data_IF_045474568216
#
_entry.id   IF_045474568216
#
_cell.length_a   1.000
_cell.length_b   1.000
_cell.length_c   1.000
_cell.angle_alpha   90.00
_cell.angle_beta   90.00
_cell.angle_gamma   90.00
#
_symmetry.space_group_name_H-M   'P 1'
#
loop_
_entity.id
_entity.type
_entity.pdbx_description
1 polymer ?
#
# COMPACT_ATOMS: atom_id res chain seq x y z
N UNK A 1 12.38 9.51 -20.58
CA UNK A 1 11.68 9.41 -19.94
C UNK A 1 11.67 10.20 -18.30
N UNK A 2 10.83 11.33 -18.14
CA UNK A 2 11.25 10.57 -15.74
C UNK A 2 10.34 9.07 -15.70
N UNK A 3 11.78 8.82 -14.80
CA UNK A 3 11.26 7.07 -13.89
C UNK A 3 9.99 7.47 -13.35
N UNK A 4 9.58 6.24 -13.01
CA UNK A 4 7.86 6.31 -12.51
C UNK A 4 7.64 4.56 -11.65
N UNK A 5 7.11 4.84 -10.66
CA UNK A 5 6.92 3.92 -10.09
C UNK A 5 5.06 3.52 -9.78
N UNK A 6 4.66 2.96 -10.13
CA UNK A 6 3.22 2.97 -10.38
C UNK A 6 2.98 1.78 -9.58
N UNK A 7 2.50 1.81 -7.85
CA UNK A 7 2.18 0.59 -6.80
C UNK A 7 0.31 0.87 -7.32
N UNK A 8 -0.06 -0.12 -6.95
CA UNK A 8 -1.46 -0.75 -6.97
C UNK A 8 -0.91 -1.53 -5.21
N UNK A 9 -1.89 -0.94 -4.47
CA UNK A 9 -2.04 -1.05 -3.03
C UNK A 9 -3.47 -1.33 -2.92
N UNK A 10 -3.38 -2.30 -1.64
CA UNK A 10 -4.69 -2.38 -1.03
C UNK A 10 -4.67 -2.66 0.29
N UNK A 11 -5.62 -1.76 0.98
CA UNK A 11 -5.93 -1.22 2.95
C UNK A 11 -5.70 -2.88 3.56
N UNK A 12 -6.50 -4.10 3.10
CA UNK A 12 -6.31 -5.32 3.73
C UNK A 12 -4.83 -5.76 3.94
N UNK A 13 -4.05 -5.19 2.63
CA UNK A 13 -2.61 -6.18 2.83
C UNK A 13 -1.98 -5.05 3.66
N UNK A 14 -1.23 -6.26 4.96
CA UNK A 14 -0.36 -5.36 5.86
C UNK A 14 1.79 -4.80 4.84
N UNK A 15 1.17 -5.78 4.02
CA UNK A 15 2.37 -5.54 2.58
C UNK A 15 2.11 -4.19 2.23
N UNK A 16 1.20 -4.16 2.08
CA UNK A 16 0.58 -2.81 1.00
C UNK A 16 0.91 -1.40 2.10
N UNK A 17 0.76 -1.30 3.58
CA UNK A 17 0.93 -0.70 4.51
C UNK A 17 2.38 0.18 4.37
N UNK A 18 3.57 -0.94 4.48
CA UNK A 18 4.96 -0.84 4.56
C UNK A 18 5.31 0.04 2.96
N UNK A 19 4.77 -0.92 2.24
CA UNK A 19 5.30 -0.40 0.89
C UNK A 19 4.73 1.45 0.62
N UNK A 20 3.61 1.56 1.01
CA UNK A 20 3.16 2.96 0.78
C UNK A 20 4.14 4.13 1.96
N UNK A 21 4.23 3.78 3.09
CA UNK A 21 4.98 4.07 4.05
C UNK A 21 6.36 4.28 3.76
N UNK A 22 7.01 3.20 3.13
CA UNK A 22 8.26 3.13 2.58
C UNK A 22 8.61 4.24 0.96
N UNK A 23 7.75 4.15 0.25
CA UNK A 23 7.73 5.01 -1.32
C UNK A 23 7.60 6.22 -0.26
N UNK A 24 6.60 6.84 0.11
CA UNK A 24 6.05 8.02 0.98
C UNK A 24 7.35 8.65 1.60
N UNK A 25 8.13 7.94 2.40
CA UNK A 25 8.95 8.01 3.52
C UNK A 25 10.37 9.08 2.56
N UNK A 26 10.31 7.87 1.46
CA UNK A 26 11.73 8.31 0.09
C UNK A 26 11.51 9.41 -1.17
N UNK A 27 10.03 9.73 -1.32
CA UNK A 27 9.51 10.52 -2.12
C UNK A 27 10.38 11.67 -2.43
N UNK A 28 10.81 12.31 -1.79
CA UNK A 28 11.94 13.28 -2.05
C UNK A 28 13.19 13.19 -2.70
N UNK A 29 13.54 11.92 -2.56
CA UNK A 29 15.09 11.61 -2.65
C UNK A 29 14.81 11.19 -3.76
N UNK A 30 13.73 10.51 -4.74
CA UNK A 30 13.03 9.82 -5.48
C UNK A 30 13.05 10.79 -6.22
N UNK A 31 11.80 11.69 -5.85
CA UNK A 31 12.10 13.27 -7.19
C UNK A 31 13.18 14.21 -7.55
N UNK A 32 13.50 14.05 -6.83
CA UNK A 32 15.31 14.64 -6.80
C UNK A 32 16.04 14.22 -8.13
N UNK A 33 15.92 12.38 -8.30
CA UNK A 33 15.94 11.90 -9.19
C UNK A 33 14.85 11.76 -10.43
N UNK A 34 14.53 12.48 -10.51
CA UNK A 34 13.21 12.46 -11.64
C UNK A 34 12.29 11.00 -11.36
N UNK A 35 11.83 10.79 -10.42
CA UNK A 35 11.12 9.53 -10.05
C UNK A 35 9.82 9.69 -9.74
N UNK A 36 8.71 9.32 -10.23
CA UNK A 36 7.35 9.93 -9.87
C UNK A 36 7.31 8.36 -8.83
N UNK A 37 6.51 8.40 -7.78
CA UNK A 37 5.28 7.66 -7.38
C UNK A 37 4.00 7.61 -7.11
N UNK A 38 3.33 7.10 -7.90
CA UNK A 38 1.87 7.13 -7.90
C UNK A 38 1.11 5.72 -7.55
N UNK A 39 -0.11 6.19 -6.15
CA UNK A 39 -0.39 5.10 -5.70
C UNK A 39 -1.59 4.82 -6.15
N UNK A 40 -2.20 3.78 -6.63
CA UNK A 40 -3.50 2.69 -7.19
C UNK A 40 -3.90 1.99 -6.10
N UNK A 41 -5.36 2.79 -5.67
CA UNK A 41 -6.38 1.81 -5.05
C UNK A 41 -6.94 0.67 -5.87
N UNK A 42 -6.04 -0.71 -5.18
CA UNK A 42 -7.24 -1.94 -5.81
C UNK A 42 -7.82 -2.71 -5.61
N UNK A 43 -8.46 -3.64 -5.80
CA UNK A 43 -9.38 -4.30 -4.64
C UNK A 43 -8.41 -6.12 -4.69
N UNK A 44 -7.79 -6.07 -3.59
CA UNK A 44 -6.91 -7.13 -3.75
C UNK A 44 -7.72 -8.42 -3.63
N UNK A 45 -8.98 -8.76 -3.36
CA UNK A 45 -9.55 -10.12 -3.41
C UNK A 45 -10.17 -10.24 -4.82
N UNK A 46 -9.89 -9.53 -5.62
CA UNK A 46 -9.99 -9.27 -7.10
C UNK A 46 -9.10 -9.59 -7.46
N UNK A 47 -8.09 -8.91 -7.49
CA UNK A 47 -6.53 -9.91 -7.86
C UNK A 47 -6.47 -11.25 -7.64
N UNK A 48 -6.67 -11.60 -6.21
CA UNK A 48 -6.99 -13.04 -5.93
C UNK A 48 -7.04 -13.65 -6.66
N UNK A 49 -8.54 -13.74 -6.81
CA UNK A 49 -9.15 -14.58 -8.17
C UNK A 49 -9.18 -14.31 -9.41
N UNK A 50 -9.18 -13.18 -10.08
CA UNK A 50 -8.80 -13.24 -11.33
C UNK A 50 -7.13 -13.85 -11.30
N UNK A 51 -6.14 -13.56 -10.48
CA UNK A 51 -5.48 -14.51 -10.95
C UNK A 51 -5.14 -16.33 -11.00
N UNK A 52 -6.26 -16.17 -10.14
CA UNK A 52 -6.12 -17.53 -9.54
C UNK A 52 -5.25 -18.03 -7.89
N UNK A 53 -5.08 -16.49 -7.89
CA UNK A 53 -4.21 -17.00 -6.78
C UNK A 53 -5.34 -16.96 -5.40
N UNK A 54 -4.30 -17.83 -4.18
CA UNK A 54 -5.13 -17.90 -2.45
C UNK A 54 -4.74 -17.03 -1.61
N UNK A 55 -5.24 -16.51 -0.82
CA UNK A 55 -4.95 -15.76 0.24
C UNK A 55 -3.84 -16.25 1.17
N UNK A 56 -2.79 -15.91 1.42
CA UNK A 56 -1.56 -16.82 2.32
C UNK A 56 -1.93 -18.00 3.32
N UNK A 57 -2.96 -17.07 4.05
CA UNK A 57 -2.99 -17.69 5.14
C UNK A 57 -3.46 -19.14 5.35
N UNK A 58 -4.38 -19.10 4.26
CA UNK A 58 -5.48 -20.45 3.28
C UNK A 58 -4.38 -21.94 3.69
N UNK A 59 -2.82 -21.14 3.72
CA UNK A 59 -1.68 -22.45 3.78
C UNK A 59 -1.22 -22.21 4.97
N UNK A 60 -1.46 -23.76 6.11
CA UNK A 60 -1.21 -23.84 6.91
C UNK A 60 0.34 -23.16 7.27
N UNK A 61 1.40 -23.57 6.03
CA UNK A 61 2.75 -23.11 6.63
C UNK A 61 2.85 -21.85 6.03
N UNK A 62 2.43 -21.45 5.58
CA UNK A 62 2.59 -19.87 5.20
C UNK A 62 1.67 -18.90 6.22
N UNK A 63 0.33 -19.46 7.08
CA UNK A 63 0.16 -19.47 8.37
C UNK A 63 1.03 -19.17 9.11
N UNK A 64 1.85 -20.14 9.52
CA UNK A 64 2.98 -20.09 10.64
C UNK A 64 4.05 -19.26 10.24
N UNK A 65 4.41 -18.85 8.62
CA UNK A 65 5.57 -18.14 8.47
C UNK A 65 5.52 -17.00 8.78
N UNK A 66 4.16 -16.44 9.10
CA UNK A 66 3.60 -14.80 8.69
C UNK A 66 3.60 -14.14 9.97
N UNK A 67 3.48 -14.91 10.66
CA UNK A 67 3.99 -14.58 12.20
C UNK A 67 5.19 -14.51 12.82
N UNK A 68 6.38 -14.75 12.12
CA UNK A 68 7.25 -14.07 12.14
C UNK A 68 7.70 -13.03 11.27
N UNK A 69 7.22 -13.30 9.58
CA UNK A 69 7.55 -12.54 8.87
C UNK A 69 6.87 -11.11 9.47
N UNK A 70 5.93 -10.63 9.76
CA UNK A 70 5.23 -9.57 10.39
C UNK A 70 6.05 -8.75 11.22
N UNK A 71 5.91 -9.89 12.28
CA UNK A 71 7.24 -9.23 13.57
C UNK A 71 8.76 -8.88 12.41
N UNK A 72 9.39 -8.97 11.96
CA UNK A 72 10.55 -8.33 10.97
C UNK A 72 10.56 -7.65 10.27
N UNK A 73 9.01 -7.57 9.45
CA UNK A 73 8.61 -6.75 8.38
C UNK A 73 8.48 -5.17 9.72
N UNK A 74 7.47 -5.45 10.93
CA UNK A 74 7.30 -4.15 11.95
C UNK A 74 8.58 -3.57 12.46
N UNK A 75 9.58 -4.84 12.62
CA UNK A 75 10.85 -4.15 13.23
C UNK A 75 11.68 -3.33 12.42
N UNK A 76 11.78 -3.95 11.09
CA UNK A 76 12.24 -3.50 9.10
C UNK A 76 11.83 -1.97 9.18
N UNK A 77 10.44 -1.70 8.90
CA UNK A 77 9.70 -0.69 8.48
C UNK A 77 9.51 0.06 9.69
N UNK A 78 9.93 0.12 11.17
CA UNK A 78 9.91 1.10 12.64
C UNK A 78 8.22 1.33 12.67
N UNK A 79 7.72 0.19 12.47
CA UNK A 79 6.16 0.82 12.82
C UNK A 79 5.73 -0.32 14.11
N UNK A 80 4.77 -0.04 14.69
CA UNK A 80 4.04 -0.97 16.00
C UNK A 80 3.98 -2.31 15.51
N UNK A 81 3.80 -3.37 16.36
CA UNK A 81 3.54 -4.55 15.67
C UNK A 81 2.44 -4.93 15.63
N UNK A 82 1.99 -5.19 13.99
CA UNK A 82 0.67 -5.61 13.58
C UNK A 82 -0.05 -6.67 14.09
N UNK A 83 -1.21 -6.86 14.72
CA UNK A 83 -2.26 -7.18 15.42
C UNK A 83 -3.64 -7.37 14.45
N UNK A 84 -3.60 -8.67 13.80
CA UNK A 84 -4.44 -9.39 12.56
C UNK A 84 -5.61 -8.91 13.97
N UNK A 85 -7.17 -8.13 13.51
CA UNK A 85 -8.18 -8.30 13.96
C UNK A 85 -8.95 -9.56 13.84
N UNK A 86 -10.14 -9.52 14.80
CA UNK A 86 -10.93 -10.57 14.53
C UNK A 86 -12.06 -11.26 13.37
N UNK A 87 -11.91 -9.73 12.52
CA UNK A 87 -13.15 -9.51 11.64
C UNK A 87 -12.36 -9.47 10.36
N UNK A 88 -10.93 -9.45 10.20
CA UNK A 88 -10.09 -10.02 9.14
C UNK A 88 -10.61 -10.75 8.47
N UNK A 89 -10.37 -11.58 6.70
CA UNK A 89 -10.16 -10.26 6.23
C UNK A 89 -11.60 -8.86 5.89
N UNK A 90 -11.44 -8.26 5.37
CA UNK A 90 -12.60 -7.41 5.29
C UNK A 90 -13.09 -7.26 4.43
N UNK A 91 -13.84 -6.63 3.43
CA UNK A 91 -14.29 -6.35 1.66
C UNK A 91 -13.83 -4.98 1.77
N UNK A 92 -12.54 -4.53 1.21
CA UNK A 92 -12.16 -3.29 0.97
C UNK A 92 -12.80 -2.54 0.32
N UNK A 93 -13.59 -3.19 -0.89
CA UNK A 93 -13.94 -2.22 -1.89
C UNK A 93 -14.90 -0.75 -1.59
N UNK A 94 -15.55 -0.60 -0.46
CA UNK A 94 -15.69 1.18 0.14
C UNK A 94 -14.67 1.65 0.32
N UNK A 95 -13.77 0.79 1.26
CA UNK A 95 -12.52 2.33 1.84
C UNK A 95 -11.86 2.46 0.40
N UNK A 96 -11.47 1.44 -0.42
CA UNK A 96 -10.51 1.60 -1.32
C UNK A 96 -11.13 2.64 -2.44
N UNK A 97 -12.49 2.64 -2.49
CA UNK A 97 -13.54 3.81 -3.77
C UNK A 97 -13.77 4.98 -3.06
N UNK A 98 -13.07 4.94 -1.52
CA UNK A 98 -13.56 6.22 -0.91
C UNK A 98 -11.97 6.52 -1.17
N UNK A 99 -10.88 5.98 -0.98
CA UNK A 99 -9.80 6.44 -1.52
C UNK A 99 -9.30 6.86 -2.71
N UNK A 100 -10.36 6.48 -3.70
CA UNK A 100 -10.04 6.84 -5.02
C UNK A 100 -10.90 8.23 -5.11
N UNK A 101 -11.96 7.89 -4.83
CA UNK A 101 -12.70 9.78 -4.87
C UNK A 101 -11.14 11.13 -4.01
N UNK A 102 -10.75 10.45 -2.81
CA UNK A 102 -10.23 11.82 -2.29
C UNK A 102 -8.74 11.72 -2.97
N UNK A 103 -8.37 10.93 -3.71
CA UNK A 103 -7.54 10.67 -4.42
C UNK A 103 -7.63 11.92 -5.63
N UNK A 104 -8.77 11.90 -6.50
CA UNK A 104 -9.18 12.84 -6.80
C UNK A 104 -9.37 14.43 -6.65
N UNK A 105 -10.15 14.52 -5.60
CA UNK A 105 -10.81 15.79 -5.45
C UNK A 105 -9.46 16.24 -4.38
N UNK A 106 -8.92 16.20 -3.34
CA UNK A 106 -7.80 16.33 -2.35
C UNK A 106 -6.61 16.61 -2.37
N UNK A 107 -5.47 17.38 -2.25
CA UNK A 107 -4.50 17.15 -2.44
C UNK A 107 -3.56 15.98 -1.77
N UNK A 108 -2.92 15.79 -2.46
CA UNK A 108 -1.93 14.20 -2.36
C UNK A 108 -1.75 13.63 -0.78
N UNK A 109 -1.18 14.76 -0.51
CA UNK A 109 -0.95 14.86 1.29
C UNK A 109 -1.84 14.54 2.25
N UNK A 110 -2.87 15.27 1.81
CA UNK A 110 -4.28 14.51 2.58
C UNK A 110 -5.02 13.05 2.28
N UNK A 111 -4.75 12.54 1.13
CA UNK A 111 -4.91 11.67 0.00
C UNK A 111 -4.09 10.16 0.91
N UNK A 112 -2.38 10.83 0.50
CA UNK A 112 -1.95 9.58 1.39
C UNK A 112 -1.74 9.66 2.91
N UNK A 113 -1.90 10.54 3.78
CA UNK A 113 -2.19 10.41 5.15
C UNK A 113 -3.34 9.56 5.33
N UNK A 114 -4.27 9.95 4.41
CA UNK A 114 -5.86 9.32 5.18
C UNK A 114 -5.35 7.79 4.55
N UNK A 115 -4.59 7.52 3.67
CA UNK A 115 -4.77 6.21 3.04
C UNK A 115 -4.30 5.17 4.33
N UNK A 116 -2.75 6.02 4.91
CA UNK A 116 -2.41 5.13 5.98
C UNK A 116 -3.19 4.85 6.88
N UNK A 117 -4.21 5.81 7.50
CA UNK A 117 -4.29 5.50 8.95
C UNK A 117 -5.76 4.45 8.58
N UNK A 118 -5.95 3.52 7.19
CA UNK A 118 -6.69 2.67 7.03
C UNK A 118 -6.28 1.15 7.75
N UNK A 119 -4.65 1.54 7.63
CA UNK A 119 -4.18 0.55 8.17
C UNK A 119 -4.09 0.30 9.42
N UNK A 120 -3.78 1.99 10.16
CA UNK A 120 -3.56 2.07 11.32
C UNK A 120 -5.09 1.90 12.26
N UNK A 121 -5.86 2.42 11.69
CA UNK A 121 -7.06 2.23 12.17
C UNK A 121 -7.67 0.46 12.42
N UNK A 122 -7.56 -0.51 11.45
CA UNK A 122 -7.31 -2.04 11.29
C UNK A 122 -6.24 -2.59 12.23
N UNK A 123 -5.26 -1.88 11.56
CA UNK A 123 -4.18 -2.90 12.75
C UNK A 123 -3.98 -2.64 13.78
N UNK A 124 -3.99 -1.81 14.25
CA UNK A 124 -3.54 -1.09 15.32
C UNK A 124 -4.12 -0.87 16.38
N UNK A 125 -5.46 -0.13 16.02
CA UNK A 125 -6.84 -0.21 16.47
C UNK A 125 -8.43 -0.40 16.72
N UNK A 126 -7.62 -2.09 15.79
CA UNK A 126 -8.77 -2.93 15.77
C UNK A 126 -10.24 -2.83 15.62
N UNK A 127 -10.14 -1.60 14.25
CA UNK A 127 -11.67 -1.02 13.74
C UNK A 127 -11.48 -1.68 12.72
N UNK A 128 -13.10 -1.79 12.51
CA UNK A 128 -13.53 -2.35 10.94
C UNK A 128 -14.14 -0.86 9.49
N UNK A 129 -12.89 -1.43 9.39
CA UNK A 129 -12.85 -0.06 8.21
C UNK A 129 -13.72 -0.44 7.00
N UNK A 130 -14.61 -1.17 7.09
CA UNK A 130 -15.62 -1.48 5.85
C UNK A 130 -16.80 -1.11 6.55
N UNK A 131 -17.11 -1.07 7.41
CA UNK A 131 -17.98 0.19 8.34
C UNK A 131 -17.99 1.64 7.72
N UNK A 132 -19.12 2.07 7.04
CA UNK A 132 -19.11 3.49 6.30
C UNK A 132 -19.37 4.56 8.06
N UNK A 133 -19.54 3.94 8.88
CA UNK A 133 -19.48 4.85 10.35
C UNK A 133 -18.66 5.04 10.64
N UNK A 134 -17.20 3.77 10.75
CA UNK A 134 -16.28 3.84 10.90
C UNK A 134 -15.28 4.56 10.14
N UNK A 135 -15.35 4.18 9.03
CA UNK A 135 -14.73 5.21 7.46
C UNK A 135 -15.76 6.87 7.96
N UNK A 136 -16.01 6.88 8.14
CA UNK A 136 -16.46 8.57 8.45
C UNK A 136 -15.74 9.03 9.78
N UNK A 137 -16.07 8.30 10.88
CA UNK A 137 -15.10 8.47 11.65
C UNK A 137 -13.39 8.76 11.60
N UNK A 138 -13.12 7.91 11.00
CA UNK A 138 -11.67 7.93 10.18
C UNK A 138 -11.32 9.44 9.54
N UNK A 139 -12.30 9.57 9.06
CA UNK A 139 -12.50 11.01 7.90
C UNK A 139 -12.43 12.27 9.03
N UNK A 140 -13.48 12.28 10.09
CA UNK A 140 -13.47 12.92 11.01
C UNK A 140 -12.06 13.31 12.20
N UNK A 141 -11.03 12.22 12.13
CA UNK A 141 -9.98 12.13 12.88
C UNK A 141 -8.95 12.87 11.81
N UNK A 142 -9.08 13.15 10.77
CA UNK A 142 -8.07 13.75 9.57
C UNK A 142 -8.55 14.89 8.86
N UNK A 143 -9.61 15.89 9.60
CA UNK A 143 -10.12 17.00 9.53
C UNK A 143 -10.78 17.22 8.46
N UNK A 144 -11.92 15.93 8.09
CA UNK A 144 -12.80 16.03 6.72
C UNK A 144 -14.16 16.76 7.28
N UNK A 145 -14.61 17.73 6.71
CA UNK A 145 -15.94 18.03 7.17
C UNK A 145 -17.46 17.24 6.90
N UNK A 146 -18.12 17.18 7.84
CA UNK A 146 -19.19 16.75 7.50
C UNK A 146 -20.01 16.11 6.14
N UNK A 147 -19.55 17.78 5.25
CA UNK A 147 -20.08 17.45 3.97
C UNK A 147 -19.13 16.79 3.29
N UNK A 148 -17.64 17.03 3.19
CA UNK A 148 -16.67 16.40 2.92
C UNK A 148 -16.50 14.66 3.11
N UNK A 149 -16.85 14.15 4.46
CA UNK A 149 -17.24 12.71 4.81
C UNK A 149 -18.86 12.28 4.11
N UNK A 150 -19.54 12.86 4.49
CA UNK A 150 -21.10 12.73 3.94
C UNK A 150 -20.58 12.59 1.92
N UNK A 151 -19.83 13.54 1.36
CA UNK A 151 -19.69 13.49 -0.28
C UNK A 151 -18.29 12.69 -0.49
N UNK A 152 -17.88 11.61 0.13
CA UNK A 152 -17.27 10.86 0.19
C UNK A 152 -17.32 9.50 -0.23
N UNK A 153 -18.19 9.59 0.92
CA UNK A 153 -18.93 7.92 1.37
C UNK A 153 -20.40 7.64 0.08
N UNK A 154 -20.81 8.84 -0.46
CA UNK A 154 -21.89 8.49 -1.57
C UNK A 154 -21.14 8.28 -2.98
N UNK A 155 -20.05 9.44 -2.93
CA UNK A 155 -19.25 9.19 -4.28
C UNK A 155 -18.66 7.33 -4.29
N UNK A 156 -18.26 6.90 -3.28
CA UNK A 156 -17.93 5.59 -3.15
C UNK A 156 -18.95 4.44 -4.02
N UNK A 157 -20.51 4.84 -3.50
CA UNK A 157 -21.72 4.47 -4.21
C UNK A 157 -22.01 4.12 -5.45
N UNK A 158 -21.17 5.53 -6.31
CA UNK A 158 -21.64 5.76 -7.02
C UNK A 158 -20.56 4.84 -8.82
N UNK A 159 -21.77 4.67 -9.77
CA UNK A 159 -21.04 3.94 -10.66
C UNK A 159 -19.53 4.61 -11.12
N UNK A 160 -19.26 5.55 -11.06
CA UNK A 160 -18.07 6.34 -11.64
C UNK A 160 -16.74 5.60 -10.77
N UNK A 161 -16.90 5.84 -9.25
CA UNK A 161 -15.96 5.35 -8.60
C UNK A 161 -15.99 3.63 -8.63
N UNK A 162 -17.21 2.95 -8.43
CA UNK A 162 -17.30 1.08 -8.53
C UNK A 162 -16.41 1.18 -10.09
N UNK A 163 -16.59 1.61 -11.21
CA UNK A 163 -15.86 1.77 -12.54
C UNK A 163 -14.40 1.85 -12.56
N UNK A 164 -14.16 2.88 -11.58
CA UNK A 164 -12.70 3.01 -11.73
C UNK A 164 -11.72 2.17 -10.67
N UNK A 165 -12.37 1.92 -9.56
CA UNK A 165 -11.67 0.63 -8.75
C UNK A 165 -12.03 -0.85 -9.45
N UNK A 166 -12.75 -1.24 -10.36
CA UNK A 166 -12.53 -2.29 -10.76
C UNK A 166 -11.66 -1.82 -12.23
N UNK A 167 -11.13 -0.74 -12.80
CA UNK A 167 -10.24 -0.29 -13.94
C UNK A 167 -9.11 -0.68 -13.48
N UNK A 168 -8.69 -0.13 -11.97
CA UNK A 168 -7.36 0.26 -11.27
C UNK A 168 -7.18 -1.55 -11.26
N UNK A 169 -8.13 -2.42 -11.03
CA UNK A 169 -7.96 -3.90 -10.27
C UNK A 169 -7.60 -4.23 -11.66
N UNK A 170 -8.39 -4.20 -12.64
CA UNK A 170 -8.21 -5.52 -14.19
C UNK A 170 -6.77 -4.66 -14.67
N UNK A 171 -6.18 -3.20 -14.20
CA UNK A 171 -5.05 -2.72 -14.92
C UNK A 171 -3.89 -3.38 -14.43
N UNK A 172 -3.95 -4.11 -12.78
CA UNK A 172 -2.94 -4.37 -12.30
C UNK A 172 -2.92 -6.34 -12.80
N UNK A 173 -4.19 -6.80 -12.53
CA UNK A 173 -4.39 -8.45 -13.14
C UNK A 173 -3.58 -8.04 -15.09
N UNK A 174 -4.50 -7.66 -15.70
CA UNK A 174 -3.34 -7.13 -17.17
C UNK A 174 -2.26 -7.43 -16.84
N UNK A 175 -1.59 -6.52 -16.09
CA UNK A 175 -0.46 -6.07 -15.98
C UNK A 175 0.17 -7.13 -15.38
N UNK A 176 -0.52 -8.79 -14.97
CA UNK A 176 0.36 -9.91 -14.34
C UNK A 176 0.53 -10.04 -12.55
N UNK A 177 -0.40 -8.67 -11.81
CA UNK A 177 -0.45 -8.91 -10.37
C UNK A 177 -1.27 -10.62 -10.03
N UNK A 178 -0.39 -10.58 -8.93
CA UNK A 178 -1.24 -12.14 -8.26
C UNK A 178 -1.30 -11.81 -6.55
N UNK A 179 -1.13 -10.33 -6.29
CA UNK A 179 -1.06 -10.02 -5.04
C UNK A 179 -0.80 -8.68 -5.07
N UNK A 180 -0.74 -7.98 -3.94
CA UNK A 180 -0.84 -6.69 -3.53
C UNK A 180 0.47 -6.88 -1.81
N UNK A 181 1.42 -5.65 -1.83
CA UNK A 181 1.68 -4.41 -3.20
C UNK A 181 2.29 -5.44 -4.35
N UNK A 182 1.55 -4.42 -5.57
CA UNK A 182 2.36 -4.66 -6.92
C UNK A 182 2.65 -3.58 -7.53
N UNK A 183 4.13 -3.63 -7.97
CA UNK A 183 4.47 -2.34 -8.55
C UNK A 183 4.80 -3.02 -10.29
N UNK A 184 4.43 -1.81 -11.08
CA UNK A 184 5.00 -1.40 -12.37
C UNK A 184 6.05 -0.48 -12.50
N UNK A 185 7.59 -0.45 -12.36
CA UNK A 185 8.48 0.72 -12.99
C UNK A 185 9.09 0.89 -14.01
N UNK A 186 8.72 2.09 -14.42
CA UNK A 186 9.49 2.42 -15.83
C UNK A 186 10.89 3.35 -15.45
N UNK A 187 11.80 3.07 -16.37
CA UNK A 187 13.04 3.57 -16.00
C UNK A 187 13.30 4.78 -17.02
N UNK A 188 14.12 5.07 -16.86
CA UNK A 188 14.64 6.31 -17.72
C UNK A 188 14.51 6.34 -19.03
N UNK A 189 14.84 5.01 -19.83
CA UNK A 189 15.17 4.56 -21.31
C UNK A 189 13.72 4.25 -21.36
N UNK A 190 12.19 4.22 -20.78
CA UNK A 190 11.13 4.33 -21.02
C UNK A 190 10.67 2.75 -21.19
N UNK A 191 11.53 1.81 -20.45
CA UNK A 191 11.51 0.41 -20.37
C UNK A 191 10.28 0.04 -18.96
N UNK A 192 9.94 -0.69 -19.11
CA UNK A 192 9.22 -0.96 -17.47
C UNK A 192 8.86 -2.69 -17.43
N UNK A 193 8.80 -2.86 -16.00
CA UNK A 193 9.05 -4.05 -15.22
C UNK A 193 8.09 -4.31 -14.46
N UNK A 194 7.35 -5.65 -13.49
CA UNK A 194 6.81 -5.41 -12.43
C UNK A 194 7.92 -5.84 -11.18
N UNK A 195 7.49 -5.77 -10.49
CA UNK A 195 8.06 -6.17 -8.74
C UNK A 195 6.35 -6.05 -7.55
N UNK A 196 7.19 -7.19 -6.88
CA UNK A 196 6.11 -7.80 -5.94
C UNK A 196 6.27 -7.71 -4.70
N UNK A 197 5.39 -7.46 -3.63
CA UNK A 197 6.05 -7.13 -2.27
C UNK A 197 6.51 -6.06 -2.03
N UNK A 198 6.68 -6.25 -0.37
CA UNK A 198 7.57 -4.71 0.40
C UNK A 198 8.92 -5.23 0.58
N UNK A 199 9.32 -6.09 -0.07
CA UNK A 199 10.97 -6.57 0.39
C UNK A 199 11.36 -6.18 -1.46
N UNK A 200 11.66 -5.66 -2.16
CA UNK A 200 11.72 -5.67 -3.67
C UNK A 200 12.65 -3.73 -3.88
N UNK A 201 12.57 -3.40 -3.02
CA UNK A 201 13.25 -1.90 -2.95
C UNK A 201 14.54 -1.94 -3.55
N UNK A 202 15.59 -2.74 -3.20
CA UNK A 202 16.77 -2.64 -3.52
C UNK A 202 16.68 -3.18 -5.05
N UNK A 203 16.24 -3.86 -5.46
CA UNK A 203 15.90 -4.22 -7.41
C UNK A 203 15.44 -3.25 -7.97
N UNK A 204 14.31 -2.57 -7.93
CA UNK A 204 13.59 -1.61 -7.53
C UNK A 204 14.82 -0.16 -7.74
N UNK A 205 15.39 0.46 -7.13
CA UNK A 205 16.68 0.90 -7.06
C UNK A 205 17.49 0.73 -8.20
N UNK A 206 17.81 -0.50 -8.18
CA UNK A 206 18.80 -0.88 -9.29
C UNK A 206 18.54 -0.97 -10.69
N UNK A 207 16.91 -1.71 -10.91
CA UNK A 207 16.61 -1.16 -11.98
C UNK A 207 16.84 0.26 -12.83
N UNK A 208 16.26 1.61 -11.96
CA UNK A 208 16.07 2.55 -12.16
C UNK A 208 17.56 3.17 -12.07
N UNK A 209 18.29 2.64 -12.00
CA UNK A 209 19.91 2.90 -12.00
C UNK A 209 20.14 4.20 -10.82
N UNK A 210 19.01 4.09 -9.77
CA UNK A 210 19.66 5.46 -8.60
C UNK A 210 20.42 4.66 -7.81
N UNK A 211 21.76 5.68 -7.28
CA UNK A 211 22.41 5.21 -5.69
C UNK A 211 21.67 5.19 -4.54
N UNK A 212 22.26 3.86 -4.32
CA UNK A 212 21.09 3.77 -2.94
C UNK A 212 22.43 2.93 -1.98
N UNK A 213 22.12 2.88 -1.10
CA UNK A 213 22.94 1.85 0.13
C UNK A 213 22.11 0.49 0.52
N UNK A 214 22.52 -0.75 0.40
CA UNK A 214 21.86 -1.64 0.59
C UNK A 214 22.13 -2.52 1.77
N UNK A 215 21.90 -3.56 2.39
CA UNK A 215 22.12 -4.27 3.35
C UNK A 215 23.07 -4.55 3.05
N UNK A 216 24.32 -3.59 4.35
CA UNK A 216 25.56 -4.38 4.42
C UNK A 216 25.56 -4.52 6.09
N UNK A 217 26.66 -5.80 6.32
CA UNK A 217 26.67 -6.32 7.57
C UNK A 217 28.26 -5.15 7.75
N UNK A 218 28.28 -4.98 8.89
CA UNK A 218 29.40 -4.30 9.01
C UNK A 218 30.41 -4.84 9.87
N UNK A 219 31.68 -4.98 9.92
CA UNK A 219 32.80 -5.51 10.52
C UNK A 219 32.69 -5.28 11.70
N UNK A 220 32.50 -6.13 13.15
CA UNK A 220 33.04 -5.89 13.99
C UNK A 220 34.26 -5.50 14.41
N UNK A 221 34.70 -4.26 14.39
CA UNK A 221 36.22 -3.74 14.73
C UNK A 221 36.38 -3.68 15.91
N UNK A 222 36.00 -4.25 17.22
CA UNK A 222 36.28 -4.41 18.31
C UNK A 222 36.58 -2.93 19.13
N UNK A 223 36.47 -2.20 18.71
CA UNK A 223 36.16 -0.38 19.23
C UNK A 223 35.12 -0.47 20.42
N UNK A 224 35.32 -0.49 21.78
CA UNK A 224 34.43 -0.96 22.45
C UNK A 224 33.83 1.09 22.38
N UNK A 225 32.75 0.93 22.42
CA UNK A 225 32.41 2.63 23.13
C UNK A 225 33.15 3.26 24.12
N UNK A 226 34.15 4.02 24.40
CA UNK A 226 34.23 4.96 25.88
C UNK A 226 33.52 5.69 26.16
#
# INVERSE_FOLDING_TARGET
MSGKIDAYVDCVSPYSFYATLYLRKNRKALESHGVEVEFHPVFLGGINVGSGNKPPWTLLAKANYSKFDTQRACKYFGVPQIKTPDFFPILSVMPQRCMIYIKRTYPRERFETTFLSLWEWMYHKNIDISKPEQLAELLKTHNYSDHEIKATLEAAKSPEYKEALTANTQTALDRGAYGAPWFWVRNKEGKEEPFFGSDRFAFMWQYLDLPFQDVAIVENTGKARL
#
